data_IF_406615586543
#
_entry.id   IF_406615586543
#
_cell.length_a   1.000
_cell.length_b   1.000
_cell.length_c   1.000
_cell.angle_alpha   90.00
_cell.angle_beta   90.00
_cell.angle_gamma   90.00
#
_symmetry.space_group_name_H-M   'P 1'
#
loop_
_entity.id
_entity.type
_entity.pdbx_description
1 polymer ?
#
# COMPACT_ATOMS: atom_id res chain seq x y z
N UNK A 1 -2.66 -13.88 0.44
CA UNK A 1 -3.28 -12.88 -1.33
C UNK A 1 -2.45 -11.54 -1.29
N UNK A 2 -2.29 -10.90 -0.43
CA UNK A 2 -2.01 -9.02 -0.96
C UNK A 2 -0.29 -9.34 -1.70
N UNK A 3 0.39 -9.97 -1.07
CA UNK A 3 1.87 -9.84 -1.31
C UNK A 3 1.81 -10.32 -3.75
N UNK A 4 0.94 -11.58 -3.15
CA UNK A 4 0.80 -12.27 -4.66
C UNK A 4 0.25 -11.29 -5.32
N UNK A 5 -0.97 -10.67 -5.70
CA UNK A 5 -1.43 -10.15 -6.06
C UNK A 5 -0.54 -8.07 -6.75
N UNK A 6 0.27 -7.82 -5.66
CA UNK A 6 1.44 -6.66 -5.94
C UNK A 6 2.16 -7.55 -6.68
N UNK A 7 3.05 -8.75 -6.50
CA UNK A 7 3.46 -9.06 -7.66
C UNK A 7 3.42 -8.96 -9.23
N UNK A 8 1.37 -9.65 -9.33
CA UNK A 8 1.45 -9.47 -10.13
C UNK A 8 0.80 -8.23 -11.33
N UNK A 9 0.68 -7.11 -10.38
CA UNK A 9 0.73 -5.77 -10.66
C UNK A 9 1.73 -5.47 -11.08
N UNK A 10 3.25 -5.56 -10.47
CA UNK A 10 4.61 -5.04 -10.75
C UNK A 10 4.79 -6.05 -12.74
N UNK A 11 4.26 -7.11 -12.28
CA UNK A 11 4.58 -8.01 -13.83
C UNK A 11 4.04 -7.95 -14.57
N UNK A 12 2.78 -7.26 -14.77
CA UNK A 12 1.91 -6.25 -15.93
C UNK A 12 2.55 -4.96 -16.02
N UNK A 13 3.45 -4.61 -15.54
CA UNK A 13 4.04 -3.35 -15.77
C UNK A 13 3.44 -2.51 -15.16
N UNK A 14 2.44 -2.63 -14.03
CA UNK A 14 1.35 -1.46 -13.62
C UNK A 14 2.41 -0.06 -12.38
N UNK A 15 2.54 1.41 -12.95
CA UNK A 15 3.16 2.57 -12.29
C UNK A 15 3.20 2.01 -11.23
N UNK A 16 4.29 2.03 -10.20
CA UNK A 16 4.60 2.13 -9.04
C UNK A 16 3.82 3.20 -8.02
N UNK A 17 3.38 4.20 -8.91
CA UNK A 17 2.78 5.38 -8.02
C UNK A 17 1.26 5.00 -7.98
N UNK A 18 0.69 4.23 -9.26
CA UNK A 18 -0.80 3.77 -9.05
C UNK A 18 -1.00 3.08 -8.15
N UNK A 19 0.42 2.08 -7.75
CA UNK A 19 0.14 0.58 -6.41
C UNK A 19 -0.08 1.34 -5.24
N UNK A 20 0.53 2.34 -5.11
CA UNK A 20 0.73 3.29 -3.98
C UNK A 20 -0.47 4.49 -3.89
N UNK A 21 -1.32 4.65 -4.53
CA UNK A 21 -2.61 5.44 -4.57
C UNK A 21 -3.86 4.35 -3.97
N UNK A 22 -4.05 3.08 -4.74
CA UNK A 22 -4.56 2.03 -4.17
C UNK A 22 -4.51 1.56 -2.87
N UNK A 23 -3.32 1.47 -2.26
CA UNK A 23 -2.54 0.80 -0.73
C UNK A 23 -3.31 2.02 0.12
N UNK A 24 -3.24 3.50 -0.62
CA UNK A 24 -3.53 4.26 0.65
C UNK A 24 -5.37 4.57 0.28
N UNK A 25 -6.02 4.40 -0.50
CA UNK A 25 -7.57 4.35 -0.52
C UNK A 25 -7.51 2.98 0.33
N UNK A 26 -7.57 1.42 -0.05
CA UNK A 26 -7.50 0.81 0.76
C UNK A 26 -6.96 1.15 2.47
N UNK A 27 -6.36 1.95 2.99
CA UNK A 27 -6.19 2.30 3.97
C UNK A 27 -6.88 2.96 4.63
N UNK A 28 -7.39 4.16 3.80
CA UNK A 28 -8.81 5.02 4.36
C UNK A 28 -10.01 4.16 4.19
N UNK A 29 -10.45 3.43 3.40
CA UNK A 29 -11.50 2.40 2.66
C UNK A 29 -11.88 1.14 4.11
N UNK A 30 -11.15 0.41 4.01
CA UNK A 30 -11.12 -0.72 4.60
C UNK A 30 -10.56 -0.99 6.04
N UNK A 31 -9.44 -0.45 6.48
CA UNK A 31 -8.93 0.14 8.03
C UNK A 31 -9.63 1.18 8.72
N UNK A 32 -9.94 2.45 8.26
CA UNK A 32 -10.37 3.70 8.91
C UNK A 32 -9.87 4.11 9.60
N UNK A 33 -10.94 4.19 10.92
CA UNK A 33 -10.93 4.71 12.24
C UNK A 33 -10.64 3.38 13.02
N UNK A 34 -10.42 2.22 12.67
CA UNK A 34 -9.88 0.97 13.62
C UNK A 34 -8.50 1.51 13.58
N UNK A 35 -8.03 1.99 12.58
CA UNK A 35 -6.70 2.17 12.93
C UNK A 35 -5.87 3.41 12.03
N UNK A 36 -5.76 4.50 12.37
CA UNK A 36 -6.07 5.96 12.21
C UNK A 36 -4.08 5.71 11.46
N UNK A 37 -3.56 5.24 12.10
CA UNK A 37 -1.90 5.02 11.49
C UNK A 37 -1.85 4.59 10.36
N UNK A 38 -3.03 3.63 9.55
CA UNK A 38 -2.76 3.13 8.75
C UNK A 38 -2.78 4.02 7.33
N UNK A 39 -3.22 4.89 7.05
CA UNK A 39 -3.30 6.34 6.51
C UNK A 39 -2.45 6.84 6.38
N UNK A 40 -1.32 7.27 7.35
CA UNK A 40 -0.42 8.17 7.65
C UNK A 40 0.90 7.54 7.00
N UNK A 41 1.32 5.86 7.24
CA UNK A 41 1.87 4.52 6.79
C UNK A 41 1.84 4.42 5.38
N UNK A 42 0.59 4.21 5.44
CA UNK A 42 0.24 4.00 3.48
C UNK A 42 0.61 5.60 3.02
N UNK A 43 0.71 6.62 3.12
CA UNK A 43 0.95 7.80 2.25
C UNK A 43 2.25 8.36 2.62
N UNK A 44 3.41 7.85 3.44
CA UNK A 44 4.31 7.96 3.84
C UNK A 44 5.08 6.94 2.92
N UNK A 45 4.53 5.56 2.51
CA UNK A 45 5.26 4.79 1.98
C UNK A 45 4.74 4.97 0.34
N UNK A 46 4.23 5.90 -0.10
CA UNK A 46 3.96 6.16 -0.96
C UNK A 46 5.10 7.25 -1.43
N UNK A 47 5.04 8.18 -0.87
CA UNK A 47 6.70 8.89 -1.17
C UNK A 47 7.48 8.51 -0.82
N UNK A 48 7.87 7.46 -0.33
CA UNK A 48 9.31 6.66 0.12
C UNK A 48 9.27 5.87 -1.23
N UNK A 49 8.10 5.50 -1.96
CA UNK A 49 8.58 4.40 -3.09
C UNK A 49 8.52 5.51 -4.06
N UNK A 50 8.09 6.39 -4.19
CA UNK A 50 8.42 7.59 -5.15
C UNK A 50 9.86 8.20 -5.45
N UNK A 51 10.26 8.26 -3.98
CA UNK A 51 11.89 8.89 -3.92
C UNK A 51 12.88 7.66 -4.29
N UNK A 52 12.48 6.21 -3.54
CA UNK A 52 13.41 5.28 -3.99
C UNK A 52 13.49 4.60 -5.40
N UNK A 53 12.34 5.06 -6.21
CA UNK A 53 12.04 4.54 -7.33
C UNK A 53 11.71 2.70 -7.62
N UNK A 54 11.74 2.36 -8.58
CA UNK A 54 11.70 1.39 -8.83
C UNK A 54 13.19 0.98 -9.45
N UNK A 55 13.67 -0.67 -9.45
CA UNK A 55 12.63 -1.76 -8.79
C UNK A 55 12.93 -1.96 -6.81
N UNK A 56 13.37 -0.69 -6.18
CA UNK A 56 13.39 -1.06 -4.72
C UNK A 56 12.28 -0.77 -3.99
N UNK A 57 11.01 0.28 -4.61
CA UNK A 57 10.06 0.61 -4.35
C UNK A 57 8.78 -0.79 -3.66
N UNK A 58 9.45 -1.68 -4.34
CA UNK A 58 8.56 -2.96 -4.18
C UNK A 58 8.72 -3.17 -2.65
N UNK A 59 9.66 -2.77 -2.06
CA UNK A 59 9.97 -3.42 -0.83
C UNK A 59 8.56 -2.63 -0.01
N UNK A 60 9.03 -1.52 0.15
CA UNK A 60 8.17 -0.38 0.53
C UNK A 60 6.75 -0.59 0.53
N UNK A 61 6.33 -0.71 -0.81
CA UNK A 61 4.97 -1.26 -1.14
C UNK A 61 4.46 -2.46 -0.75
N UNK A 62 5.63 -3.52 -0.46
CA UNK A 62 5.01 -4.39 -0.11
C UNK A 62 4.49 -4.82 1.75
N UNK A 63 5.70 -3.76 2.26
CA UNK A 63 5.10 -3.29 4.03
C UNK A 63 3.91 -2.55 4.00
N UNK A 64 3.63 -1.79 3.27
CA UNK A 64 2.51 -1.38 3.50
C UNK A 64 1.42 -1.72 3.28
N UNK A 65 1.30 -2.32 2.19
CA UNK A 65 0.36 -3.52 2.04
C UNK A 65 0.21 -4.38 2.88
N UNK A 66 0.95 -5.19 3.32
CA UNK A 66 0.78 -6.34 4.47
C UNK A 66 0.25 -5.13 5.90
N UNK A 67 0.68 -4.10 5.96
CA UNK A 67 0.01 -3.63 6.99
C UNK A 67 -1.63 -3.13 7.04
N UNK A 68 -1.47 -2.59 5.55
CA UNK A 68 -3.01 -2.47 5.71
C UNK A 68 -4.04 -3.90 5.91
N UNK A 69 -3.53 -4.73 5.37
CA UNK A 69 -4.28 -6.06 5.13
C UNK A 69 -4.06 -6.74 6.47
N UNK A 70 -3.17 -6.45 7.25
CA UNK A 70 -3.23 -6.81 8.58
C UNK A 70 -3.89 -5.81 9.78
N UNK A 71 -4.15 -4.87 9.21
CA UNK A 71 -4.59 -3.62 10.55
C UNK A 71 -5.81 -4.36 11.02
N UNK A 72 -6.62 -3.96 11.56
CA UNK A 72 -8.01 -4.11 12.37
C UNK A 72 -9.05 -3.15 11.27
N UNK A 73 -9.78 -3.96 10.59
CA UNK A 73 -11.18 -3.40 9.31
C UNK A 73 -12.16 -2.62 10.15
N UNK A 74 -12.51 -1.52 9.67
CA UNK A 74 -13.96 -1.30 9.66
C UNK A 74 -14.30 -0.61 8.43
N UNK A 75 -15.53 -0.95 8.18
CA UNK A 75 -16.35 -0.47 6.67
C UNK A 75 -17.51 0.31 6.91
N UNK A 76 -17.60 0.77 8.61
CA UNK A 76 -18.75 2.07 9.00
C UNK A 76 -18.83 2.73 7.95
#
# INVERSE_FOLDING_TARGET
ATVHYLARMIEAGEDPNFIARRIVICAAEDVGLADPQALILANAAAQAAHMVGFPEARIILSEAACYVALAPKSNR
#
